data_IF_925215975067
#
_entry.id   IF_925215975067
#
_cell.length_a   1.000
_cell.length_b   1.000
_cell.length_c   1.000
_cell.angle_alpha   90.00
_cell.angle_beta   90.00
_cell.angle_gamma   90.00
#
_symmetry.space_group_name_H-M   'P 1'
#
loop_
_entity.id
_entity.type
_entity.pdbx_description
1 polymer ?
#
# COMPACT_ATOMS: atom_id res chain seq x y z
N UNK A 1 -11.16 8.57 -29.38
CA UNK A 1 -10.64 7.29 -29.55
C UNK A 1 -10.37 6.98 -28.11
N UNK A 2 -10.45 5.78 -28.01
CA UNK A 2 -9.85 4.85 -27.36
C UNK A 2 -8.70 4.86 -26.69
N UNK A 3 -8.02 5.25 -25.55
CA UNK A 3 -6.75 4.91 -25.08
C UNK A 3 -6.12 3.86 -26.13
N UNK A 4 -4.98 4.29 -26.46
CA UNK A 4 -3.94 2.64 -26.37
C UNK A 4 -3.97 2.56 -25.40
N UNK A 5 -4.29 0.83 -25.25
CA UNK A 5 -4.32 -0.40 -23.66
C UNK A 5 -2.31 -0.70 -24.34
N UNK A 6 -2.04 -0.88 -22.93
CA UNK A 6 -1.03 -1.76 -22.52
C UNK A 6 -1.08 -2.71 -23.07
N UNK A 7 -0.14 -2.97 -23.53
CA UNK A 7 0.35 -4.72 -23.94
C UNK A 7 1.55 -5.27 -23.74
N UNK A 8 2.17 -6.61 -24.19
CA UNK A 8 2.60 -7.14 -23.26
C UNK A 8 4.36 -6.85 -23.61
N UNK A 9 4.26 -6.29 -24.57
CA UNK A 9 5.77 -5.62 -25.19
C UNK A 9 5.83 -4.42 -24.80
N UNK A 10 4.76 -3.35 -24.01
CA UNK A 10 4.80 -2.00 -23.23
C UNK A 10 5.26 -2.64 -21.69
N UNK A 11 5.35 -4.50 -21.52
CA UNK A 11 5.58 -4.68 -20.13
C UNK A 11 6.90 -4.64 -19.84
N UNK A 12 7.50 -5.17 -21.14
CA UNK A 12 8.75 -6.01 -21.25
C UNK A 12 9.86 -4.07 -21.90
N UNK A 13 9.16 -3.75 -22.06
CA UNK A 13 9.63 -2.07 -21.90
C UNK A 13 9.61 -1.50 -21.05
N UNK A 14 8.67 -1.01 -20.06
CA UNK A 14 8.83 -0.94 -18.73
C UNK A 14 9.53 -1.80 -18.29
N UNK A 15 9.98 -2.83 -18.15
CA UNK A 15 10.61 -3.50 -17.19
C UNK A 15 12.15 -3.11 -17.53
N UNK A 16 12.54 -3.25 -18.49
CA UNK A 16 13.63 -2.88 -19.20
C UNK A 16 13.99 -1.30 -18.81
N UNK A 17 13.03 -0.43 -19.23
CA UNK A 17 13.12 1.24 -18.29
C UNK A 17 13.53 1.65 -16.79
N UNK A 18 12.57 0.71 -16.60
CA UNK A 18 12.46 1.42 -15.14
C UNK A 18 13.12 0.22 -14.26
N UNK A 19 14.18 -0.83 -14.08
CA UNK A 19 14.73 -1.97 -13.60
C UNK A 19 15.71 -1.28 -12.92
N UNK A 20 16.15 -1.36 -11.84
CA UNK A 20 16.65 -0.73 -10.41
C UNK A 20 17.91 -2.08 -9.69
N UNK A 21 17.37 -3.35 -10.68
CA UNK A 21 18.22 -4.30 -9.74
C UNK A 21 19.61 -4.07 -9.93
N UNK A 22 20.41 -4.72 -8.71
CA UNK A 22 21.58 -4.51 -8.57
C UNK A 22 22.03 -3.29 -7.90
N UNK A 23 21.10 -2.17 -8.10
CA UNK A 23 21.48 -0.99 -7.54
C UNK A 23 22.33 -0.52 -6.24
N UNK A 24 21.69 -1.45 -5.60
CA UNK A 24 22.21 -1.41 -3.99
C UNK A 24 22.85 -2.67 -3.92
N UNK A 25 23.39 -3.39 -4.45
CA UNK A 25 24.24 -4.87 -4.71
C UNK A 25 23.38 -6.06 -4.74
N UNK A 26 23.80 -7.28 -5.08
CA UNK A 26 23.34 -8.14 -5.15
C UNK A 26 21.82 -8.74 -4.26
N UNK A 27 22.75 -8.59 -3.23
CA UNK A 27 22.06 -8.96 -1.95
C UNK A 27 21.02 -8.27 -1.48
N UNK A 28 20.71 -7.00 -2.11
CA UNK A 28 19.65 -6.32 -1.87
C UNK A 28 18.16 -6.98 -1.95
N UNK A 29 17.51 -6.49 -0.17
CA UNK A 29 16.00 -7.02 -0.43
C UNK A 29 15.53 -6.01 0.44
N UNK A 30 15.37 -4.82 0.09
CA UNK A 30 14.68 -3.56 0.90
C UNK A 30 13.97 -2.35 -0.30
N UNK A 31 14.86 -2.48 -1.22
CA UNK A 31 15.04 -1.82 -2.45
C UNK A 31 14.75 -0.34 -2.54
N UNK A 32 13.65 0.01 -2.84
CA UNK A 32 13.84 2.09 -3.05
C UNK A 32 14.04 2.68 -1.39
N UNK A 33 13.70 1.69 -0.28
CA UNK A 33 13.51 2.55 1.23
C UNK A 33 15.30 2.67 1.57
N UNK A 34 16.05 1.90 0.23
CA UNK A 34 17.79 2.83 0.75
C UNK A 34 18.10 4.12 0.05
N UNK A 35 16.96 4.99 0.02
CA UNK A 35 16.71 6.04 -0.87
C UNK A 35 16.66 7.29 0.47
N UNK A 36 16.22 6.34 1.66
CA UNK A 36 16.36 7.53 3.19
C UNK A 36 17.37 6.90 3.47
N UNK A 37 18.18 8.25 3.83
CA UNK A 37 19.58 8.59 4.60
C UNK A 37 19.05 8.40 5.81
N UNK A 38 20.19 8.28 7.13
CA UNK A 38 19.81 8.55 8.33
C UNK A 38 19.69 10.08 8.57
N UNK A 39 20.48 10.81 8.04
CA UNK A 39 20.10 12.33 7.77
C UNK A 39 18.78 12.64 7.56
N UNK A 40 18.04 12.30 6.27
CA UNK A 40 16.76 12.28 6.02
C UNK A 40 15.85 12.00 7.08
N UNK A 41 16.33 10.76 7.91
CA UNK A 41 15.25 10.45 9.33
C UNK A 41 15.72 11.48 10.10
N UNK A 42 16.58 12.28 10.99
CA UNK A 42 16.71 13.21 11.30
C UNK A 42 16.34 14.57 10.95
N UNK A 43 16.27 14.76 9.86
CA UNK A 43 16.12 16.08 9.28
C UNK A 43 13.96 15.68 8.92
N UNK A 44 13.45 14.87 9.26
CA UNK A 44 12.34 14.58 9.18
C UNK A 44 11.84 14.71 10.67
N UNK A 45 12.54 14.14 12.03
CA UNK A 45 12.25 14.62 12.94
C UNK A 45 11.51 16.06 13.41
N UNK A 46 12.40 16.80 12.84
CA UNK A 46 12.55 18.44 12.63
C UNK A 46 11.27 18.72 12.30
N UNK A 47 10.68 17.66 11.62
CA UNK A 47 9.05 18.11 10.75
C UNK A 47 8.21 17.93 11.94
N UNK A 48 8.18 17.60 12.80
CA UNK A 48 7.12 17.90 13.83
C UNK A 48 7.12 19.01 14.56
N UNK A 49 6.13 19.54 14.68
CA UNK A 49 5.61 21.07 15.15
C UNK A 49 4.26 21.05 16.17
N UNK A 50 3.46 19.87 15.49
CA UNK A 50 2.32 19.95 16.53
C UNK A 50 2.63 18.96 17.38
N UNK A 51 3.07 17.97 17.15
CA UNK A 51 2.79 16.66 17.89
C UNK A 51 1.35 15.94 18.13
N UNK A 52 0.61 15.74 16.73
CA UNK A 52 -0.74 15.51 16.79
C UNK A 52 0.11 13.62 15.79
N UNK A 53 -0.72 13.07 16.52
CA UNK A 53 -0.18 11.37 16.33
C UNK A 53 -1.64 11.15 15.66
N UNK A 54 -1.39 10.58 14.24
CA UNK A 54 -2.60 10.28 13.32
C UNK A 54 -2.54 8.63 12.82
N UNK A 55 -3.20 7.82 13.21
CA UNK A 55 -3.47 6.90 12.51
C UNK A 55 -3.94 6.63 11.19
N UNK A 56 -3.29 5.89 10.53
CA UNK A 56 -3.91 5.59 9.15
C UNK A 56 -4.19 4.04 8.85
N UNK A 57 -4.84 3.51 9.98
CA UNK A 57 -4.57 2.08 9.69
C UNK A 57 -6.59 1.92 10.04
N UNK A 58 -6.96 1.43 9.19
CA UNK A 58 -8.28 0.69 9.74
C UNK A 58 -8.12 -0.57 11.15
N UNK A 59 -8.77 -0.79 11.56
CA UNK A 59 -8.96 -1.35 12.89
C UNK A 59 -8.39 -3.11 12.64
N UNK A 60 -8.39 -3.73 13.78
CA UNK A 60 -8.18 -5.02 13.12
C UNK A 60 -9.25 -6.11 13.78
N UNK A 61 -10.85 -5.69 13.13
CA UNK A 61 -11.90 -6.02 13.23
C UNK A 61 -12.66 -7.13 12.08
N UNK A 62 -14.12 -7.13 12.50
CA UNK A 62 -15.09 -7.35 11.33
C UNK A 62 -15.75 -6.58 10.88
N UNK A 63 -15.00 -5.12 10.76
CA UNK A 63 -15.78 -4.38 9.74
C UNK A 63 -14.94 -3.41 9.05
N UNK A 64 -13.65 -4.39 8.53
CA UNK A 64 -13.09 -3.87 7.38
C UNK A 64 -13.57 -4.06 6.05
N UNK A 65 -13.20 -4.02 4.77
CA UNK A 65 -13.57 -3.95 3.54
C UNK A 65 -13.79 -5.26 3.18
N UNK A 66 -13.24 -6.27 4.04
CA UNK A 66 -13.33 -7.93 3.51
C UNK A 66 -14.42 -8.49 3.47
N UNK A 67 -14.95 -9.18 2.50
CA UNK A 67 -16.32 -9.72 2.46
C UNK A 67 -17.43 -9.37 1.75
N UNK A 68 -16.85 -8.10 1.62
CA UNK A 68 -18.21 -6.86 0.85
C UNK A 68 -18.61 -7.43 -0.75
N UNK A 69 -19.86 -7.17 -1.33
CA UNK A 69 -19.86 -7.40 -2.44
C UNK A 69 -19.13 -6.91 -3.43
N UNK A 70 -18.13 -7.47 -4.48
CA UNK A 70 -17.34 -7.02 -5.51
C UNK A 70 -17.58 -7.64 -6.58
N UNK A 71 -17.13 -7.20 -7.79
CA UNK A 71 -16.92 -6.90 -9.48
C UNK A 71 -15.64 -8.68 -9.14
N UNK A 72 -15.25 -8.34 -8.68
CA UNK A 72 -13.91 -9.47 -8.29
C UNK A 72 -14.27 -10.12 -7.70
N UNK A 73 -14.38 -11.67 -7.28
CA UNK A 73 -14.04 -12.38 -6.44
C UNK A 73 -13.17 -11.92 -5.42
N UNK A 74 -13.17 -11.29 -4.20
CA UNK A 74 -12.17 -12.21 -3.36
C UNK A 74 -11.53 -13.09 -3.30
N UNK A 75 -9.85 -13.15 -3.29
CA UNK A 75 -8.75 -14.20 -3.36
C UNK A 75 -9.10 -15.26 -1.81
N UNK A 76 -10.09 -15.16 -1.02
CA UNK A 76 -10.78 -15.87 -0.09
C UNK A 76 -10.06 -14.82 0.88
N UNK A 77 -10.14 -13.83 1.04
CA UNK A 77 -9.71 -12.85 2.34
C UNK A 77 -10.95 -12.49 2.96
N UNK A 78 -10.43 -12.95 4.23
CA UNK A 78 -12.02 -11.95 5.43
C UNK A 78 -11.13 -11.19 6.26
N UNK A 79 -12.63 -10.49 6.93
CA UNK A 79 -11.89 -9.09 7.75
C UNK A 79 -10.79 -10.01 9.05
N UNK A 80 -10.11 -9.48 9.55
CA UNK A 80 -9.82 -9.98 10.78
C UNK A 80 -10.90 -10.74 11.68
N UNK A 81 -10.15 -11.76 12.46
CA UNK A 81 -11.47 -12.95 13.20
C UNK A 81 -10.91 -12.63 14.17
N UNK A 82 -11.18 -11.66 15.22
CA UNK A 82 -10.93 -11.43 16.84
C UNK A 82 -11.19 -12.53 17.87
N UNK A 83 -10.36 -13.43 18.73
CA UNK A 83 -10.97 -14.00 19.46
C UNK A 83 -10.43 -14.12 20.86
N UNK A 84 -11.70 -13.98 21.78
CA UNK A 84 -10.99 -14.19 23.09
C UNK A 84 -10.31 -15.71 23.49
N UNK A 85 -9.09 -15.84 24.18
CA UNK A 85 -8.61 -16.92 24.64
C UNK A 85 -9.35 -17.34 26.46
N UNK A 86 -9.67 -15.85 27.03
CA UNK A 86 -9.29 -15.38 28.28
C UNK A 86 -10.52 -13.87 28.21
N UNK A 87 -11.44 -13.92 29.35
CA UNK A 87 -12.45 -12.83 29.08
C UNK A 87 -12.30 -12.43 30.85
N UNK A 88 -12.85 -11.18 30.88
CA UNK A 88 -12.87 -10.35 32.31
C UNK A 88 -14.09 -11.06 32.88
N UNK A 89 -15.16 -11.86 32.47
CA UNK A 89 -16.05 -12.94 33.19
C UNK A 89 -15.27 -14.14 33.16
N UNK A 90 -14.44 -14.71 32.93
CA UNK A 90 -13.70 -16.02 33.70
C UNK A 90 -12.81 -15.46 34.88
N UNK A 91 -12.20 -14.19 34.44
CA UNK A 91 -11.66 -13.73 36.09
C UNK A 91 -12.56 -13.77 36.92
N UNK A 92 -13.80 -12.97 36.59
CA UNK A 92 -14.95 -12.62 37.85
C UNK A 92 -15.40 -14.03 38.24
N UNK A 93 -15.63 -15.16 37.37
CA UNK A 93 -16.02 -16.22 38.13
C UNK A 93 -14.90 -17.15 38.71
N UNK A 94 -13.58 -16.64 39.32
CA UNK A 94 -12.53 -17.34 39.74
C UNK A 94 -12.16 -18.47 39.26
N UNK A 95 -12.15 -18.25 37.85
CA UNK A 95 -11.02 -19.99 37.40
C UNK A 95 -10.10 -19.31 37.31
N UNK A 96 -9.10 -18.05 37.28
CA UNK A 96 -8.29 -17.93 37.38
C UNK A 96 -6.94 -17.65 38.57
N UNK A 97 -8.38 -17.72 39.54
CA UNK A 97 -7.56 -17.74 40.72
C UNK A 97 -6.40 -18.51 41.66
N UNK A 98 -6.24 -19.54 40.85
CA UNK A 98 -5.78 -20.86 41.43
C UNK A 98 -4.03 -20.31 40.58
N UNK A 99 -4.10 -19.25 39.79
CA UNK A 99 -2.81 -18.77 38.92
C UNK A 99 -2.22 -17.53 39.71
N UNK A 100 -2.99 -17.26 40.35
CA UNK A 100 -2.53 -15.41 41.32
C UNK A 100 -2.91 -14.30 40.26
N UNK A 101 -3.36 -14.43 39.42
CA UNK A 101 -3.72 -13.28 38.27
C UNK A 101 -4.92 -13.45 37.97
N UNK A 102 -5.96 -12.24 37.39
CA UNK A 102 -6.95 -12.28 36.81
C UNK A 102 -6.12 -11.36 35.85
N UNK A 103 -6.37 -11.77 34.16
CA UNK A 103 -6.20 -11.26 32.88
C UNK A 103 -7.30 -11.47 31.90
N UNK A 104 -7.50 -10.70 30.47
CA UNK A 104 -7.82 -10.97 29.29
C UNK A 104 -7.07 -11.22 28.39
N UNK A 105 -6.60 -12.17 27.64
CA UNK A 105 -6.20 -13.03 26.52
C UNK A 105 -6.65 -13.28 25.61
N UNK A 106 -6.33 -12.53 24.13
CA UNK A 106 -6.93 -12.80 23.42
C UNK A 106 -5.94 -13.32 21.99
N UNK A 107 -6.53 -13.60 20.44
CA UNK A 107 -5.74 -13.41 19.25
C UNK A 107 -6.45 -12.74 18.11
N UNK A 108 -5.65 -12.95 16.58
CA UNK A 108 -6.36 -12.45 15.83
C UNK A 108 -6.16 -13.25 14.90
N UNK A 109 -6.84 -13.76 13.76
CA UNK A 109 -6.21 -14.59 12.59
C UNK A 109 -7.06 -13.85 11.46
N UNK A 110 -6.60 -13.60 10.75
CA UNK A 110 -6.40 -12.55 9.44
C UNK A 110 -5.34 -13.14 8.20
N UNK A 111 -5.98 -12.64 7.19
CA UNK A 111 -5.07 -12.33 5.75
C UNK A 111 -4.51 -11.21 6.29
N UNK A 112 -3.14 -11.01 5.45
CA UNK A 112 -2.01 -10.01 6.01
C UNK A 112 -2.52 -8.70 4.75
N UNK A 113 -3.48 -9.50 3.62
CA UNK A 113 -3.93 -8.31 2.80
C UNK A 113 -5.11 -7.86 2.94
N UNK A 114 -5.91 -7.76 4.25
CA UNK A 114 -6.80 -7.64 4.74
C UNK A 114 -7.55 -6.32 4.75
N UNK A 115 -6.92 -5.90 5.25
CA UNK A 115 -6.54 -4.33 5.85
C UNK A 115 -5.47 -3.39 5.47
N UNK A 116 -5.32 -2.35 5.97
CA UNK A 116 -4.20 -1.73 5.75
C UNK A 116 -2.79 -2.32 6.07
N UNK A 117 -1.97 -2.31 5.12
CA UNK A 117 -0.75 -3.21 4.75
C UNK A 117 0.27 -2.25 3.96
N UNK A 118 1.44 -2.43 4.12
CA UNK A 118 2.59 -2.54 2.92
C UNK A 118 2.75 -3.56 2.33
N UNK A 119 2.99 -3.88 1.20
CA UNK A 119 3.65 -5.02 0.53
C UNK A 119 4.60 -5.28 0.75
N UNK A 120 5.41 -6.50 0.89
CA UNK A 120 6.89 -6.65 0.78
C UNK A 120 7.00 -6.73 -0.64
N UNK A 121 8.28 -6.79 -0.71
CA UNK A 121 8.97 -7.05 -2.07
C UNK A 121 9.04 -8.51 -2.95
N UNK A 122 8.58 -9.38 -2.10
CA UNK A 122 7.69 -10.43 -2.03
C UNK A 122 6.77 -11.21 -2.56
N UNK A 123 6.17 -10.43 -2.78
CA UNK A 123 4.81 -9.83 -2.91
C UNK A 123 4.28 -10.19 -4.42
N UNK A 124 4.48 -9.64 -5.19
CA UNK A 124 4.32 -9.69 -6.71
C UNK A 124 5.78 -10.14 -7.45
N UNK A 125 5.16 -11.12 -8.55
CA UNK A 125 6.48 -11.46 -9.76
C UNK A 125 6.04 -10.98 -10.79
N UNK A 126 7.27 -10.38 -11.24
CA UNK A 126 7.41 -10.40 -12.68
C UNK A 126 7.98 -11.55 -13.40
N UNK A 127 7.31 -12.47 -14.38
CA UNK A 127 7.03 -13.88 -14.69
C UNK A 127 7.66 -14.66 -13.41
N UNK A 128 8.64 -14.67 -13.43
CA UNK A 128 9.26 -15.89 -12.55
C UNK A 128 10.28 -15.35 -11.45
N UNK A 129 10.68 -13.86 -11.36
CA UNK A 129 11.42 -13.17 -10.41
C UNK A 129 10.42 -12.01 -9.76
N UNK A 130 10.75 -11.81 -8.88
CA UNK A 130 10.70 -11.02 -7.67
C UNK A 130 11.65 -9.61 -7.54
N UNK A 131 11.97 -8.86 -6.69
CA UNK A 131 12.67 -7.79 -6.42
C UNK A 131 14.34 -8.06 -6.37
N UNK A 132 14.76 -7.53 -7.36
CA UNK A 132 16.53 -7.85 -7.24
C UNK A 132 17.04 -8.82 -8.70
N UNK A 133 16.16 -9.81 -9.23
CA UNK A 133 16.00 -10.70 -9.42
C UNK A 133 16.06 -12.23 -8.73
N UNK A 134 15.92 -12.11 -7.66
CA UNK A 134 15.88 -13.44 -6.92
C UNK A 134 14.25 -14.20 -7.67
N UNK A 135 14.57 -15.50 -7.62
CA UNK A 135 13.46 -16.77 -7.53
C UNK A 135 12.64 -16.39 -6.72
N UNK A 136 11.05 -16.92 -7.42
CA UNK A 136 9.48 -16.58 -7.19
C UNK A 136 9.68 -17.59 -6.28
N UNK A 137 9.80 -18.90 -6.43
CA UNK A 137 10.43 -19.61 -5.69
C UNK A 137 10.83 -19.78 -4.12
N UNK A 138 11.40 -18.49 -3.64
CA UNK A 138 11.74 -18.55 -2.80
C UNK A 138 10.78 -17.50 -1.29
N UNK A 139 9.37 -17.74 -2.72
CA UNK A 139 7.99 -17.76 -1.59
C UNK A 139 7.74 -18.73 -1.23
N UNK A 140 8.09 -19.29 -0.29
CA UNK A 140 7.63 -21.08 0.00
C UNK A 140 6.64 -21.28 1.02
N UNK A 141 5.86 -22.23 1.59
CA UNK A 141 4.71 -22.37 2.75
C UNK A 141 5.30 -22.10 3.57
N UNK A 142 6.46 -21.96 4.00
CA UNK A 142 6.88 -21.32 5.27
C UNK A 142 7.14 -19.74 5.32
N UNK A 143 6.71 -18.68 4.34
CA UNK A 143 6.92 -17.28 4.01
C UNK A 143 8.17 -17.42 3.16
N UNK A 144 8.36 -16.24 2.94
CA UNK A 144 9.56 -15.66 1.84
C UNK A 144 10.85 -15.46 2.63
N UNK A 145 11.70 -16.67 2.04
CA UNK A 145 12.72 -16.66 2.31
C UNK A 145 14.47 -15.53 1.62
N UNK A 146 13.12 -14.65 0.88
CA UNK A 146 13.60 -13.79 0.46
C UNK A 146 13.11 -12.47 0.03
N UNK A 147 13.29 -11.50 0.22
CA UNK A 147 12.54 -9.96 0.00
C UNK A 147 11.08 -10.09 1.15
N UNK A 148 11.02 -10.78 1.84
CA UNK A 148 10.13 -10.36 3.27
C UNK A 148 9.99 -9.88 3.34
N UNK A 149 8.88 -9.36 3.90
CA UNK A 149 8.46 -7.52 4.86
C UNK A 149 9.27 -7.85 5.68
N UNK A 150 9.65 -8.33 6.80
CA UNK A 150 10.71 -8.49 7.99
C UNK A 150 11.95 -7.75 7.80
N UNK A 151 12.40 -7.90 6.47
CA UNK A 151 13.30 -7.22 6.18
C UNK A 151 13.47 -5.43 6.43
N UNK A 152 11.87 -5.14 6.11
CA UNK A 152 11.83 -3.52 6.13
C UNK A 152 12.10 -2.95 7.73
N UNK A 153 11.89 -3.59 8.34
CA UNK A 153 11.50 -3.37 9.81
C UNK A 153 12.31 -1.87 10.44
N UNK A 154 13.53 -1.95 9.87
CA UNK A 154 14.55 -0.90 10.04
C UNK A 154 14.64 0.37 8.85
N UNK A 155 13.87 0.24 8.27
CA UNK A 155 13.74 1.21 6.90
C UNK A 155 12.43 1.73 6.76
N UNK A 156 11.15 1.67 7.54
CA UNK A 156 10.24 2.10 7.34
C UNK A 156 9.72 3.64 7.86
N UNK A 157 10.78 4.31 7.98
CA UNK A 157 10.90 5.68 8.75
C UNK A 157 11.28 6.23 7.62
N UNK A 158 10.42 7.83 7.60
CA UNK A 158 10.94 9.27 7.04
C UNK A 158 10.09 10.17 6.80
N UNK A 159 10.07 11.14 5.65
CA UNK A 159 9.76 12.19 5.45
C UNK A 159 8.19 11.84 4.64
N UNK A 160 7.31 11.56 5.47
CA UNK A 160 5.97 11.54 4.74
C UNK A 160 5.13 12.97 4.11
N UNK A 161 4.97 12.34 2.90
CA UNK A 161 4.19 13.55 1.29
C UNK A 161 2.74 13.50 1.34
N UNK A 162 1.78 14.09 2.32
CA UNK A 162 0.98 14.15 1.42
C UNK A 162 -0.13 14.40 0.39
N UNK A 163 -0.69 13.68 -0.39
CA UNK A 163 -0.99 14.38 -1.97
C UNK A 163 -2.46 14.12 -1.93
N UNK A 164 -3.47 15.23 -1.64
CA UNK A 164 -4.80 15.35 -1.74
C UNK A 164 -4.89 15.39 -3.40
N UNK A 165 -5.28 14.53 -4.22
CA UNK A 165 -5.68 14.36 -5.41
C UNK A 165 -6.90 14.77 -5.40
N UNK A 166 -7.91 14.34 -4.62
CA UNK A 166 -9.46 14.59 -5.03
C UNK A 166 -9.74 15.87 -4.87
N UNK A 167 -8.89 16.88 -3.18
CA UNK A 167 -8.96 18.06 -3.01
C UNK A 167 -8.33 18.87 -4.24
N UNK A 168 -7.13 18.19 -4.58
CA UNK A 168 -6.68 19.40 -6.34
C UNK A 168 -7.62 19.36 -7.22
N UNK A 169 -8.71 18.11 -7.57
CA UNK A 169 -9.37 18.10 -8.21
C UNK A 169 -10.55 18.92 -8.25
N UNK A 170 -10.87 19.20 -6.83
CA UNK A 170 -11.92 20.02 -6.55
C UNK A 170 -13.30 19.23 -6.15
N UNK A 171 -13.34 17.81 -5.65
CA UNK A 171 -13.99 16.80 -5.56
C UNK A 171 -13.94 15.97 -3.95
N UNK A 172 -14.91 15.32 -3.36
CA UNK A 172 -14.58 14.56 -2.02
C UNK A 172 -14.13 13.10 -2.80
N UNK A 173 -14.17 12.68 -3.97
CA UNK A 173 -13.60 11.35 -4.39
C UNK A 173 -13.15 11.42 -5.43
N UNK A 174 -12.22 10.65 -6.05
CA UNK A 174 -12.24 10.68 -7.45
C UNK A 174 -13.08 9.51 -8.32
N UNK A 175 -13.67 9.39 -9.00
CA UNK A 175 -14.78 8.50 -9.61
C UNK A 175 -13.84 7.26 -9.99
N UNK A 176 -14.37 5.90 -9.73
CA UNK A 176 -13.75 4.48 -10.27
C UNK A 176 -13.59 4.80 -11.81
N UNK A 177 -12.64 4.52 -11.84
CA UNK A 177 -11.60 4.02 -13.16
C UNK A 177 -11.15 5.27 -13.42
N UNK A 178 -10.63 7.00 -12.61
CA UNK A 178 -9.98 7.89 -12.98
C UNK A 178 -8.14 7.51 -12.61
N UNK A 179 -7.80 7.40 -13.90
CA UNK A 179 -6.00 7.45 -13.89
C UNK A 179 -5.55 8.57 -13.16
N UNK A 180 -5.14 8.31 -12.56
CA UNK A 180 -4.14 10.09 -11.44
C UNK A 180 -3.02 9.44 -12.29
N UNK A 181 -2.53 10.80 -13.09
CA UNK A 181 -1.78 11.19 -13.59
C UNK A 181 -0.24 11.80 -13.30
N UNK A 182 0.61 11.48 -13.75
CA UNK A 182 1.95 12.72 -13.91
C UNK A 182 1.82 13.88 -13.12
N UNK A 183 1.07 14.32 -14.17
CA UNK A 183 0.36 16.17 -13.94
C UNK A 183 -0.59 16.23 -12.83
N UNK A 184 -1.41 15.03 -12.32
CA UNK A 184 -1.98 15.50 -10.88
C UNK A 184 -0.71 15.54 -9.83
N UNK A 185 -0.14 14.56 -10.27
CA UNK A 185 0.62 14.46 -8.57
C UNK A 185 1.91 16.03 -8.66
N UNK A 186 2.35 16.29 -9.78
CA UNK A 186 3.25 17.32 -9.79
C UNK A 186 2.43 18.84 -9.37
N UNK A 187 0.84 18.43 -10.10
CA UNK A 187 -0.36 19.48 -9.93
C UNK A 187 -0.56 19.81 -8.52
N UNK A 188 -0.82 18.48 -7.97
CA UNK A 188 -0.77 18.31 -6.10
C UNK A 188 -0.10 18.84 -5.80
N UNK A 189 1.24 18.44 -5.85
CA UNK A 189 2.84 19.12 -4.93
C UNK A 189 2.39 20.22 -4.74
N UNK A 190 2.57 21.07 -6.35
CA UNK A 190 2.27 22.15 -6.29
C UNK A 190 1.16 23.30 -5.95
N UNK A 191 0.32 22.77 -6.15
CA UNK A 191 -0.55 23.47 -5.24
C UNK A 191 -0.61 23.40 -3.79
N UNK A 192 -0.24 22.26 -3.26
CA UNK A 192 0.24 22.15 -1.81
C UNK A 192 1.60 23.23 -1.35
N UNK A 193 2.31 23.21 -1.87
CA UNK A 193 3.52 23.93 -1.93
C UNK A 193 4.86 23.12 -1.40
N UNK A 194 4.63 21.72 -1.48
CA UNK A 194 5.56 20.61 -1.25
C UNK A 194 5.97 20.14 -1.97
N UNK A 195 7.61 20.41 -1.64
CA UNK A 195 9.11 20.01 -2.52
C UNK A 195 8.70 18.48 -2.50
N UNK A 196 9.05 17.18 -3.51
CA UNK A 196 9.21 16.35 -3.42
C UNK A 196 10.81 16.09 -3.08
N UNK A 197 10.80 15.16 -2.28
CA UNK A 197 12.27 14.76 -2.52
C UNK A 197 13.11 13.12 -2.23
N UNK A 198 13.85 12.63 -3.11
CA UNK A 198 14.38 11.56 -2.80
C UNK A 198 14.21 10.71 -1.32
N UNK A 199 13.44 10.04 -1.35
CA UNK A 199 13.66 9.70 -0.14
C UNK A 199 12.12 9.50 0.76
N UNK A 200 11.58 10.23 0.21
CA UNK A 200 9.72 10.14 0.96
C UNK A 200 9.30 9.31 0.41
N UNK A 201 8.05 9.27 1.43
CA UNK A 201 7.10 8.16 1.70
C UNK A 201 5.91 9.20 1.08
N UNK A 202 5.42 9.28 -0.08
CA UNK A 202 4.19 9.63 -0.89
C UNK A 202 3.11 8.95 -0.47
N UNK A 203 2.06 9.70 -0.03
CA UNK A 203 0.54 9.04 0.34
C UNK A 203 -0.58 9.85 -0.39
N UNK A 204 -0.95 9.13 -1.05
CA UNK A 204 -1.99 9.75 -1.94
C UNK A 204 -3.45 9.56 -2.01
N UNK A 205 -4.24 10.61 -1.33
CA UNK A 205 -5.71 10.45 -1.08
C UNK A 205 -6.53 10.78 -2.37
N UNK A 206 -7.40 9.50 -2.62
CA UNK A 206 -8.08 9.26 -3.97
C UNK A 206 -9.64 9.89 -3.52
N UNK A 207 -10.23 9.26 -1.62
CA UNK A 207 -10.98 9.55 -1.26
C UNK A 207 -12.55 8.56 -1.35
N UNK A 208 -11.77 7.36 -2.30
CA UNK A 208 -12.77 6.63 -2.30
C UNK A 208 -13.22 5.33 -1.07
N UNK A 209 -12.26 5.72 0.05
CA UNK A 209 -12.00 4.37 1.68
C UNK A 209 -13.22 5.89 2.27
N UNK A 210 -13.03 7.23 1.99
CA UNK A 210 -13.90 7.68 2.79
C UNK A 210 -15.29 8.04 2.18
N UNK A 211 -15.55 7.78 0.93
CA UNK A 211 -16.81 7.76 0.47
C UNK A 211 -18.10 6.34 0.96
N UNK A 212 -17.12 5.23 0.58
CA UNK A 212 -17.48 3.76 1.37
C UNK A 212 -17.81 4.03 2.74
N UNK A 213 -16.91 4.72 3.49
CA UNK A 213 -16.98 5.24 5.18
C UNK A 213 -18.60 5.67 5.31
N UNK A 214 -18.44 7.14 4.24
CA UNK A 214 -19.98 7.53 4.53
C UNK A 214 -21.22 7.17 3.88
N UNK A 215 -21.22 6.08 3.31
CA UNK A 215 -22.04 5.21 2.71
C UNK A 215 -22.31 4.40 3.62
N UNK A 216 -21.21 3.81 4.40
CA UNK A 216 -21.84 2.72 5.54
C UNK A 216 -21.65 1.54 4.95
N UNK A 217 -21.12 1.14 3.59
CA UNK A 217 -20.94 0.22 2.86
C UNK A 217 -19.30 -0.22 2.23
N UNK A 218 -18.91 -1.53 2.17
CA UNK A 218 -17.99 -1.66 1.87
C UNK A 218 -18.20 -2.46 -0.01
N UNK A 219 -19.33 -2.11 -0.36
CA UNK A 219 -19.66 -2.65 -1.46
C UNK A 219 -18.97 -2.31 -2.79
N UNK A 220 -18.26 -2.50 -3.60
CA UNK A 220 -17.57 -2.59 -4.83
C UNK A 220 -16.07 -2.11 -4.35
N UNK A 221 -15.43 -1.87 -2.89
CA UNK A 221 -14.14 -1.32 -2.63
C UNK A 221 -13.38 -2.74 -2.88
N UNK A 222 -13.19 -3.72 -2.36
CA UNK A 222 -12.62 -4.79 -2.71
C UNK A 222 -12.56 -5.49 -3.61
N UNK A 223 -11.50 -5.03 -4.76
CA UNK A 223 -11.02 -6.13 -5.47
C UNK A 223 -12.50 -5.00 -6.69
N UNK A 224 -13.30 -4.25 -6.70
CA UNK A 224 -14.03 -3.42 -7.56
C UNK A 224 -13.01 -2.15 -8.81
N UNK A 225 -14.21 -1.93 -9.28
CA UNK A 225 -12.98 -0.31 -9.63
C UNK A 225 -12.89 0.48 -9.09
N UNK A 226 -11.99 1.51 -9.34
CA UNK A 226 -11.02 2.49 -8.57
C UNK A 226 -10.28 3.37 -9.18
N UNK A 227 -10.20 4.41 -8.74
CA UNK A 227 -9.24 5.35 -9.02
C UNK A 227 -7.80 5.19 -8.86
N UNK A 228 -6.76 5.39 -8.96
CA UNK A 228 -5.14 4.90 -8.71
C UNK A 228 -4.00 5.36 -9.74
N UNK A 229 -3.27 5.17 -9.80
CA UNK A 229 -2.29 5.67 -10.54
C UNK A 229 -2.53 4.84 -11.46
N UNK A 230 -2.52 5.87 -13.23
CA UNK A 230 -2.33 5.68 -14.31
C UNK A 230 -0.26 4.49 -14.67
N UNK A 231 -0.81 3.67 -15.63
CA UNK A 231 0.76 3.41 -15.78
C UNK A 231 1.33 4.47 -16.07
N UNK A 232 1.91 5.47 -16.41
CA UNK A 232 2.69 6.89 -16.76
C UNK A 232 3.19 7.57 -15.65
N UNK A 233 2.39 7.26 -14.53
CA UNK A 233 3.24 6.82 -13.11
C UNK A 233 4.22 6.66 -12.45
N UNK A 234 4.83 5.21 -13.52
CA UNK A 234 6.15 4.70 -13.56
C UNK A 234 7.29 6.01 -13.61
N UNK A 235 7.12 7.17 -14.03
CA UNK A 235 7.73 8.16 -14.88
C UNK A 235 7.91 8.51 -13.48
N UNK A 236 6.88 9.39 -12.65
CA UNK A 236 7.05 10.09 -11.54
C UNK A 236 7.68 9.27 -10.39
N UNK A 237 7.87 7.68 -10.29
CA UNK A 237 8.39 7.22 -8.98
C UNK A 237 9.80 7.03 -9.59
N UNK A 238 9.98 6.80 -10.96
CA UNK A 238 11.55 7.09 -11.43
C UNK A 238 12.17 8.26 -10.81
N UNK A 239 11.48 9.39 -11.39
CA UNK A 239 11.83 10.50 -10.78
C UNK A 239 12.17 11.59 -9.63
N UNK A 240 11.67 10.76 -9.27
CA UNK A 240 11.37 11.60 -7.64
C UNK A 240 12.15 10.65 -6.35
N UNK A 241 12.29 8.96 -7.14
CA UNK A 241 13.78 8.41 -6.16
C UNK A 241 12.59 8.10 -4.87
N UNK A 242 11.35 7.88 -4.81
CA UNK A 242 10.67 7.79 -3.46
C UNK A 242 11.22 6.36 -2.68
N UNK A 243 10.71 6.47 -1.36
CA UNK A 243 11.26 5.32 -0.96
C UNK A 243 9.78 4.27 -1.06
N UNK A 244 8.51 4.99 -0.80
CA UNK A 244 7.76 4.19 -0.63
C UNK A 244 6.33 4.68 -1.22
N UNK A 245 5.22 4.69 -1.14
CA UNK A 245 3.85 5.04 -1.91
C UNK A 245 3.16 4.44 -1.42
N UNK A 246 2.02 5.25 -1.04
CA UNK A 246 0.80 4.55 -0.11
C UNK A 246 -0.75 5.12 -0.93
N UNK A 247 -2.14 4.72 -0.87
CA UNK A 247 -3.17 5.21 -1.36
C UNK A 247 -4.11 4.56 -0.72
N UNK A 248 -5.18 5.23 -0.48
CA UNK A 248 -6.27 4.81 0.26
C UNK A 248 -7.53 4.10 -0.51
N UNK A 249 -6.97 3.27 -1.64
CA UNK A 249 -7.83 2.34 -2.25
C UNK A 249 -6.71 0.83 -2.13
N UNK A 250 -7.80 -0.09 -2.12
CA UNK A 250 -7.26 -1.30 -2.22
C UNK A 250 -6.26 -1.90 -3.16
N UNK A 251 -5.72 -1.45 -3.82
CA UNK A 251 -4.87 -1.91 -4.82
C UNK A 251 -4.18 -0.46 -5.56
N UNK A 252 -4.21 0.60 -4.80
CA UNK A 252 -3.06 1.91 -5.59
C UNK A 252 -3.57 2.29 -6.80
N UNK A 253 -3.20 1.26 -8.00
CA UNK A 253 -3.16 1.46 -9.36
C UNK A 253 -4.60 1.11 -9.87
N UNK A 254 -5.15 1.86 -10.78
CA UNK A 254 -6.50 2.75 -11.42
C UNK A 254 -6.77 1.50 -11.77
N UNK A 255 -8.37 0.59 -11.99
CA UNK A 255 -9.59 -0.17 -12.00
C UNK A 255 -10.48 0.34 -12.57
N UNK A 256 -10.82 0.01 -14.07
CA UNK A 256 -10.19 -0.70 -14.91
C UNK A 256 -8.75 -0.37 -15.10
N UNK A 257 -7.26 -1.68 -15.46
CA UNK A 257 -6.70 -2.05 -15.75
C UNK A 257 -6.77 -1.24 -17.37
N UNK A 258 -5.52 0.16 -17.36
CA UNK A 258 -5.22 0.80 -18.83
C UNK A 258 -4.66 -0.65 -19.94
N UNK A 259 -4.78 -1.25 -19.21
CA UNK A 259 -4.13 -3.02 -20.17
C UNK A 259 -4.96 -3.81 -21.05
N UNK A 260 -4.03 -4.83 -22.06
CA UNK A 260 -5.13 -5.45 -22.41
C UNK A 260 -5.59 -6.69 -21.47
N UNK A 261 -6.45 -7.94 -22.26
CA UNK A 261 -6.54 -8.65 -20.97
C UNK A 261 -5.54 -9.57 -21.20
N UNK A 262 -5.46 -10.30 -20.21
CA UNK A 262 -4.51 -11.36 -19.45
C UNK A 262 -3.26 -10.32 -19.31
N UNK A 263 -3.72 -8.88 -18.94
CA UNK A 263 -2.10 -8.57 -17.74
C UNK A 263 -3.29 -7.64 -17.28
N UNK A 264 -3.22 -7.95 -16.05
CA UNK A 264 -4.07 -7.85 -14.68
C UNK A 264 -2.74 -6.81 -13.64
N UNK A 265 -3.04 -5.63 -13.09
CA UNK A 265 -2.12 -5.15 -12.61
C UNK A 265 -1.24 -4.69 -13.14
N UNK A 266 -0.64 -3.81 -14.26
CA UNK A 266 0.39 -3.51 -14.87
C UNK A 266 1.76 -2.72 -14.28
N UNK A 267 0.70 -2.02 -13.22
CA UNK A 267 1.76 -0.60 -12.51
C UNK A 267 2.58 -1.86 -11.06
N UNK A 268 1.83 -2.90 -10.80
CA UNK A 268 2.47 -3.29 -9.74
C UNK A 268 3.47 -4.15 -10.32
N UNK A 269 3.03 -5.22 -11.52
CA UNK A 269 4.47 -5.69 -12.29
C UNK A 269 5.86 -4.98 -12.46
N UNK A 270 5.50 -3.76 -12.67
CA UNK A 270 6.65 -3.00 -12.61
C UNK A 270 7.56 -2.09 -11.10
N UNK A 271 6.41 -1.51 -10.57
CA UNK A 271 6.59 -1.24 -9.18
C UNK A 271 7.62 -2.28 -8.08
N UNK A 272 6.80 -2.71 -7.42
CA UNK A 272 7.52 -3.94 -6.91
C UNK A 272 8.87 -4.95 -7.22
N UNK A 273 8.43 -5.66 -8.33
CA UNK A 273 9.51 -6.70 -8.76
C UNK A 273 10.57 -5.56 -9.35
N UNK A 274 10.29 -4.79 -10.19
CA UNK A 274 10.97 -4.07 -11.20
C UNK A 274 12.06 -3.07 -10.69
N UNK A 275 10.91 -2.39 -10.02
CA UNK A 275 11.68 -0.74 -9.40
C UNK A 275 12.42 -1.14 -7.85
N UNK A 276 11.63 -2.30 -7.39
CA UNK A 276 11.91 -2.78 -5.87
C UNK A 276 11.16 -1.64 -5.09
N UNK A 277 10.03 -1.38 -5.23
CA UNK A 277 9.14 -0.18 -4.21
C UNK A 277 8.56 -0.93 -3.49
N UNK A 278 8.16 -0.76 -2.10
CA UNK A 278 7.08 -1.37 -1.36
C UNK A 278 6.22 -0.25 -1.61
N UNK A 279 4.62 -1.03 -1.29
CA UNK A 279 3.49 0.20 -1.37
C UNK A 279 2.26 -0.64 -0.56
N UNK A 280 1.45 0.65 0.06
CA UNK A 280 1.00 0.91 0.86
C UNK A 280 -0.45 0.78 0.67
N UNK A 281 -1.41 0.30 0.84
CA UNK A 281 -2.87 0.01 0.50
C UNK A 281 -3.86 0.19 1.84
N UNK A 282 -5.06 0.41 1.11
CA UNK A 282 -6.36 0.34 2.32
C UNK A 282 -5.76 1.37 3.62
N UNK A 283 -5.17 2.62 2.82
CA UNK A 283 -5.00 3.93 4.44
C UNK A 283 -6.11 4.47 4.36
N UNK A 284 -6.35 4.91 6.15
CA UNK A 284 -7.37 5.64 6.01
C UNK A 284 -6.90 6.79 6.40
N UNK A 285 -6.95 7.81 5.32
CA UNK A 285 -6.61 9.21 5.20
C UNK A 285 -7.69 10.39 5.28
N UNK A 286 -8.57 9.74 5.62
CA UNK A 286 -9.81 11.13 6.36
C UNK A 286 -8.84 11.96 7.26
N UNK A 287 -8.85 11.93 8.68
CA UNK A 287 -7.94 12.52 9.62
C UNK A 287 -6.83 13.08 9.46
N UNK A 288 -6.20 12.44 8.21
CA UNK A 288 -4.81 13.63 7.66
C UNK A 288 -5.31 14.53 6.41
N UNK A 289 -6.69 13.87 5.71
CA UNK A 289 -6.67 15.09 5.41
C UNK A 289 -7.72 16.42 5.91
N UNK A 290 -8.13 16.11 6.98
CA UNK A 290 -8.71 17.34 7.82
C UNK A 290 -8.20 18.20 8.65
#
# INVERSE_FOLDING_TARGET
MSARKINRQDMRDAAEKYKNWGKWGPDDEVGTLNYTTPEDIVAATRLVKKGKVISLALNFDHTGPQGAKSKYPSMGRTNPIHTMLRTGTDAYSGVLDKRGIRAADDMVTMPLQCGTQWDGLGHVFYENYMWNGYDCREVTSAGAQKCGIEKTKNRMVGRGVFLDVARYKSVESLDDGYGITNADLYGTAKKQKVDLKRGDYVIVRTGMMERCQKAGSWDGYPGGDAPGFAFETLDFVKDTQLAALASDTWGCEVRPNESEAGINQPWHWITIPIMGMTMGEIFNLKELAD
#
